data_IF_600155641359
#
_entry.id   IF_600155641359
#
_cell.length_a   1.000
_cell.length_b   1.000
_cell.length_c   1.000
_cell.angle_alpha   90.00
_cell.angle_beta   90.00
_cell.angle_gamma   90.00
#
_symmetry.space_group_name_H-M   'P 1'
#
loop_
_entity.id
_entity.type
_entity.pdbx_description
1 polymer ?
#
# COMPACT_ATOMS: atom_id res chain seq x y z
N UNK A 1 3.75 -13.47 -1.01
CA UNK A 1 2.57 -12.35 -0.05
C UNK A 1 3.30 -12.19 1.18
N UNK A 2 3.58 -10.92 1.90
CA UNK A 2 3.60 -11.19 3.05
C UNK A 2 4.15 -9.67 3.75
N UNK A 3 5.13 -9.35 4.58
CA UNK A 3 5.93 -8.83 5.15
C UNK A 3 7.27 -8.43 4.21
N UNK A 4 7.51 -9.31 3.22
CA UNK A 4 8.21 -8.94 2.14
C UNK A 4 7.95 -7.26 1.72
N UNK A 5 9.18 -6.74 1.01
CA UNK A 5 8.90 -5.51 1.07
C UNK A 5 8.90 -4.82 -0.69
N UNK A 6 7.93 -5.89 -1.18
CA UNK A 6 7.50 -5.80 -2.37
C UNK A 6 6.99 -4.45 -3.22
N UNK A 7 7.80 -3.71 -4.42
CA UNK A 7 7.24 -2.97 -5.07
C UNK A 7 5.70 -2.70 -5.87
N UNK A 8 5.38 -1.65 -5.86
CA UNK A 8 4.19 -1.50 -7.06
C UNK A 8 3.86 -2.27 -8.22
N UNK A 9 2.93 -2.89 -8.74
CA UNK A 9 3.04 -3.39 -10.30
C UNK A 9 2.44 -1.68 -10.60
N UNK A 10 2.95 -1.71 -12.50
CA UNK A 10 2.31 -0.30 -13.18
C UNK A 10 0.74 -0.48 -13.21
N UNK A 11 -0.12 -0.91 -12.70
CA UNK A 11 -1.15 -1.36 -12.05
C UNK A 11 -1.50 -1.16 -11.41
N UNK A 12 -1.10 -1.21 -9.72
CA UNK A 12 -1.62 -0.84 -8.67
C UNK A 12 -0.57 0.60 -8.77
N UNK A 13 0.02 1.43 -9.38
CA UNK A 13 0.08 2.86 -9.95
C UNK A 13 -0.93 3.31 -10.07
N UNK A 14 -1.43 2.95 -11.36
CA UNK A 14 -2.75 3.49 -11.87
C UNK A 14 -3.96 3.39 -11.31
N UNK A 15 -3.97 2.46 -10.34
CA UNK A 15 -5.16 2.28 -9.01
C UNK A 15 -5.54 3.44 -8.10
N UNK A 16 -3.79 3.63 -7.33
CA UNK A 16 -3.64 4.47 -6.85
C UNK A 16 -3.65 6.31 -7.05
N UNK A 17 -3.17 6.41 -8.42
CA UNK A 17 -3.63 7.81 -9.18
C UNK A 17 -5.18 7.80 -9.24
N UNK A 18 -5.81 7.03 -9.77
CA UNK A 18 -7.35 6.67 -9.81
C UNK A 18 -8.20 6.92 -8.78
N UNK A 19 -7.59 6.66 -7.50
CA UNK A 19 -8.39 6.65 -6.09
C UNK A 19 -7.86 8.13 -5.52
N UNK A 20 -7.09 8.56 -5.64
CA UNK A 20 -6.45 10.07 -5.75
C UNK A 20 -7.21 10.99 -6.20
N UNK A 21 -7.46 11.00 -7.47
CA UNK A 21 -8.29 12.03 -8.44
C UNK A 21 -9.41 11.93 -7.78
N UNK A 22 -10.21 10.39 -7.67
CA UNK A 22 -11.38 10.60 -6.82
C UNK A 22 -12.07 10.52 -5.73
N UNK A 23 -11.10 11.12 -4.85
CA UNK A 23 -11.11 11.41 -3.20
C UNK A 23 -11.48 12.64 -3.66
N UNK A 24 -10.25 13.87 -4.34
CA UNK A 24 -10.37 14.51 -4.60
C UNK A 24 -11.21 15.51 -5.06
N UNK A 25 -11.89 14.62 -6.24
CA UNK A 25 -13.26 15.46 -6.51
C UNK A 25 -14.43 15.07 -5.96
N UNK A 26 -14.43 13.67 -5.29
CA UNK A 26 -15.74 14.07 -4.27
C UNK A 26 -15.80 15.03 -2.90
N UNK A 27 -14.20 16.03 -2.82
CA UNK A 27 -14.07 16.95 -2.09
C UNK A 27 -13.79 16.28 -0.71
N UNK A 28 -13.07 14.93 -0.43
CA UNK A 28 -12.59 14.31 0.95
C UNK A 28 -11.49 15.71 0.93
N UNK A 29 -11.00 16.07 2.50
CA UNK A 29 -9.94 16.51 3.09
C UNK A 29 -9.44 15.72 4.15
N UNK A 30 -8.25 15.61 4.25
CA UNK A 30 -7.82 14.92 5.47
C UNK A 30 -6.36 15.94 5.99
N UNK A 31 -6.70 15.64 7.29
CA UNK A 31 -5.23 16.24 8.01
C UNK A 31 -4.31 15.50 8.69
N UNK A 32 -4.37 14.50 8.36
CA UNK A 32 -3.43 12.98 8.73
C UNK A 32 -3.53 11.77 7.85
N UNK A 33 -2.26 11.05 7.90
CA UNK A 33 -2.43 9.94 7.24
C UNK A 33 -1.47 9.25 7.97
N UNK A 34 -1.77 7.91 7.70
CA UNK A 34 -1.27 6.80 8.53
C UNK A 34 -0.94 5.28 7.21
N UNK A 35 0.24 4.91 7.30
CA UNK A 35 0.64 4.17 6.33
C UNK A 35 1.39 2.70 7.21
N UNK A 36 1.78 1.78 6.89
CA UNK A 36 2.66 0.57 6.88
C UNK A 36 4.10 0.80 6.58
N UNK A 37 5.24 0.12 6.81
CA UNK A 37 6.42 -0.07 7.34
C UNK A 37 6.74 -0.17 5.24
N UNK A 38 6.02 -0.88 4.63
CA UNK A 38 5.84 -1.45 3.33
C UNK A 38 6.11 -0.41 2.30
N UNK A 39 7.15 -0.60 1.51
CA UNK A 39 7.11 0.04 0.04
C UNK A 39 6.30 0.57 -1.02
N UNK A 40 5.12 -0.71 -0.41
CA UNK A 40 3.53 -0.73 -1.74
C UNK A 40 2.62 0.40 -0.98
N UNK A 41 2.60 0.25 0.42
CA UNK A 41 1.88 1.08 0.99
C UNK A 41 1.96 2.15 1.13
N UNK A 42 3.22 2.86 1.37
CA UNK A 42 4.19 4.17 0.99
C UNK A 42 3.57 4.72 -0.10
N UNK A 43 4.45 4.12 -1.31
CA UNK A 43 4.18 4.54 -2.40
C UNK A 43 2.43 4.65 -2.63
N UNK A 44 1.38 3.88 -2.38
CA UNK A 44 0.04 4.16 -2.45
C UNK A 44 -0.17 5.21 -1.92
N UNK A 45 0.19 5.67 -0.66
CA UNK A 45 -0.28 7.20 -0.14
C UNK A 45 0.07 7.89 -0.63
N UNK A 46 1.19 8.09 -1.02
CA UNK A 46 2.31 9.51 -1.45
C UNK A 46 1.36 9.35 -2.77
N UNK A 47 1.18 8.53 -3.55
CA UNK A 47 0.27 8.73 -4.75
C UNK A 47 -0.96 9.46 -4.93
N UNK A 48 -1.60 9.06 -3.68
CA UNK A 48 -2.95 9.19 -3.37
C UNK A 48 -2.64 10.84 -2.57
N UNK A 49 -2.19 10.97 -1.56
CA UNK A 49 -1.50 12.14 -1.67
C UNK A 49 -1.19 13.96 -2.52
N UNK A 50 -0.40 13.27 -3.44
CA UNK A 50 -0.34 14.06 -4.88
C UNK A 50 -1.01 14.24 -5.35
N UNK A 51 -2.16 13.32 -5.30
CA UNK A 51 -3.42 13.65 -6.35
C UNK A 51 -4.36 14.90 -5.64
N UNK A 52 -4.46 14.11 -4.51
CA UNK A 52 -5.17 15.20 -3.79
C UNK A 52 -4.54 16.97 -3.65
N UNK A 53 -3.16 16.90 -3.72
CA UNK A 53 -2.34 18.16 -3.21
C UNK A 53 -2.49 18.38 -1.37
N UNK A 54 -2.65 17.26 -1.15
CA UNK A 54 -2.49 16.90 0.11
C UNK A 54 -0.60 16.15 0.94
N UNK A 55 0.19 16.99 0.03
CA UNK A 55 1.76 16.20 0.40
C UNK A 55 2.52 16.65 1.76
N UNK A 56 1.82 17.98 2.09
CA UNK A 56 2.47 18.72 3.07
C UNK A 56 1.53 17.90 4.54
N UNK A 57 0.82 17.26 4.45
CA UNK A 57 -0.34 16.87 5.66
C UNK A 57 0.96 15.53 7.05
N UNK A 58 0.88 15.77 8.07
CA UNK A 58 1.56 15.07 8.71
C UNK A 58 0.97 13.13 8.49
N UNK A 59 2.18 12.29 8.07
CA UNK A 59 2.66 11.22 7.19
C UNK A 59 3.11 10.38 8.68
N UNK A 60 1.77 9.23 9.43
CA UNK A 60 3.02 8.34 10.12
C UNK A 60 2.94 7.23 10.15
N UNK A 61 3.88 6.79 10.02
CA UNK A 61 4.11 4.92 9.93
C UNK A 61 4.65 4.20 11.35
N UNK A 62 3.72 3.13 11.09
CA UNK A 62 3.86 1.53 12.31
C UNK A 62 3.43 0.82 11.53
N UNK A 63 4.92 0.08 12.12
CA UNK A 63 4.66 -1.56 11.71
C UNK A 63 2.87 -2.92 12.33
N UNK A 64 2.55 -1.94 13.29
CA UNK A 64 1.09 -2.69 13.13
C UNK A 64 0.46 -2.26 12.28
N UNK A 65 0.74 -1.80 11.36
CA UNK A 65 -0.51 -1.74 9.96
C UNK A 65 0.20 -2.66 8.66
N UNK A 66 1.46 -3.26 8.80
CA UNK A 66 2.62 -4.02 8.24
C UNK A 66 1.15 -4.83 7.66
N UNK A 67 1.45 -5.62 6.75
CA UNK A 67 0.99 -7.42 6.16
C UNK A 67 1.14 -8.16 7.36
N UNK A 68 -0.12 -9.65 7.09
CA UNK A 68 0.33 -10.44 8.02
C UNK A 68 1.90 -11.22 7.88
N UNK A 69 2.41 -11.37 8.88
CA UNK A 69 3.63 -12.18 8.70
C UNK A 69 3.63 -13.44 8.18
N UNK A 70 3.72 -14.24 7.36
CA UNK A 70 3.34 -15.06 6.66
C UNK A 70 4.28 -15.97 6.86
N UNK A 71 5.66 -16.14 7.87
CA UNK A 71 6.40 -16.76 8.10
C UNK A 71 7.85 -17.50 7.30
N UNK A 72 8.03 -18.26 7.24
CA UNK A 72 8.46 -19.32 6.35
C UNK A 72 7.63 -19.42 4.68
N UNK A 73 5.97 -19.28 4.41
CA UNK A 73 5.83 -18.99 3.58
C UNK A 73 5.69 -17.67 2.51
N UNK A 74 6.58 -16.96 3.02
CA UNK A 74 6.93 -15.33 2.60
C UNK A 74 8.09 -15.59 1.50
N UNK A 75 7.54 -15.14 -0.16
CA UNK A 75 8.43 -15.06 -0.78
C UNK A 75 7.72 -16.32 -2.02
N UNK A 76 7.18 -17.51 -1.28
CA UNK A 76 6.61 -18.56 -1.83
C UNK A 76 5.45 -18.35 -2.62
N UNK A 77 5.68 -19.12 -4.14
CA UNK A 77 4.68 -18.83 -4.86
C UNK A 77 3.17 -19.64 -4.60
N UNK A 78 2.56 -18.63 -4.72
CA UNK A 78 0.96 -19.43 -3.78
C UNK A 78 0.50 -20.58 -4.56
N UNK A 79 0.72 -20.65 -5.68
CA UNK A 79 0.76 -22.50 -6.23
C UNK A 79 1.38 -23.04 -6.16
N UNK A 80 2.58 -22.96 -5.71
CA UNK A 80 3.86 -23.79 -5.16
C UNK A 80 3.60 -24.79 -4.03
N UNK A 81 3.15 -23.73 -3.19
CA UNK A 81 2.85 -23.58 -1.66
C UNK A 81 1.37 -24.42 -1.48
N UNK A 82 0.69 -24.16 -2.29
CA UNK A 82 -0.80 -25.55 -2.46
C UNK A 82 -0.82 -26.53 -2.69
N UNK A 83 0.09 -26.97 -3.68
CA UNK A 83 0.87 -27.76 -4.41
C UNK A 83 1.55 -28.87 -3.24
N UNK A 84 2.45 -28.14 -2.55
CA UNK A 84 3.31 -28.83 -1.71
C UNK A 84 3.16 -29.17 -0.10
N UNK A 85 1.48 -28.33 0.35
CA UNK A 85 0.81 -28.42 1.89
C UNK A 85 -0.38 -28.38 1.91
N UNK A 86 -1.16 -27.85 0.61
CA UNK A 86 -2.62 -28.68 0.77
C UNK A 86 -2.50 -29.78 0.30
#
# INVERSE_FOLDING_TARGET
TGRTDVDLTENGVQEAVKAGKLLKEKGFKFEMAYTSFLKRANKTLNTILDQMDLDWIPVEKTWRLNEKHYGMLQGLNKAETAEKYG
#
